data_IF_427984317637
#
_entry.id   IF_427984317637
#
_cell.length_a   1.000
_cell.length_b   1.000
_cell.length_c   1.000
_cell.angle_alpha   90.00
_cell.angle_beta   90.00
_cell.angle_gamma   90.00
#
_symmetry.space_group_name_H-M   'P 1'
#
loop_
_entity.id
_entity.type
_entity.pdbx_description
1 polymer ?
#
# COMPACT_ATOMS: atom_id res chain seq x y z
N UNK A 1 -19.34 -14.16 31.67
CA UNK A 1 -19.78 -14.06 30.55
C UNK A 1 -19.43 -12.17 30.22
N UNK A 2 -18.34 -12.26 30.21
CA UNK A 2 -18.17 -10.43 30.11
C UNK A 2 -18.67 -10.45 28.62
N UNK A 3 -19.73 -9.34 28.28
CA UNK A 3 -20.03 -9.20 27.15
C UNK A 3 -19.33 -8.62 26.80
N UNK A 4 -19.14 -8.49 24.99
CA UNK A 4 -18.15 -8.16 23.97
C UNK A 4 -18.58 -6.61 23.98
N UNK A 5 -17.94 -5.36 24.19
CA UNK A 5 -18.00 -4.34 24.08
C UNK A 5 -18.40 -4.04 22.41
N UNK A 6 -19.64 -2.89 22.51
CA UNK A 6 -20.11 -2.66 20.95
C UNK A 6 -19.26 -2.06 20.12
N UNK A 7 -18.06 -0.87 20.98
CA UNK A 7 -17.04 -0.82 20.44
C UNK A 7 -15.91 -1.24 19.77
N UNK A 8 -15.60 -2.74 20.50
CA UNK A 8 -14.99 -3.54 19.83
C UNK A 8 -15.62 -4.16 18.70
N UNK A 9 -16.65 -4.57 18.43
CA UNK A 9 -17.36 -4.97 17.10
C UNK A 9 -17.35 -3.92 15.95
N UNK A 10 -17.54 -2.77 16.49
CA UNK A 10 -17.11 -1.73 15.01
C UNK A 10 -15.49 -1.75 14.98
N UNK A 11 -14.78 -1.64 15.95
CA UNK A 11 -12.47 -1.65 15.37
C UNK A 11 -13.01 -3.80 14.35
N UNK A 12 -13.42 -4.56 14.96
CA UNK A 12 -13.41 -5.48 14.12
C UNK A 12 -14.19 -5.68 13.13
N UNK A 13 -15.38 -5.01 12.88
CA UNK A 13 -15.93 -4.38 11.78
C UNK A 13 -15.14 -4.20 10.44
N UNK A 14 -14.62 -2.95 10.72
CA UNK A 14 -13.92 -1.79 9.76
C UNK A 14 -12.66 -2.99 9.65
N UNK A 15 -12.06 -3.90 10.36
CA UNK A 15 -10.83 -4.46 10.29
C UNK A 15 -11.72 -5.30 8.91
N UNK A 16 -12.20 -6.09 9.43
CA UNK A 16 -12.91 -7.77 8.62
C UNK A 16 -13.11 -7.19 7.28
N UNK A 17 -14.12 -5.99 7.61
CA UNK A 17 -14.23 -5.34 5.84
C UNK A 17 -13.02 -4.85 4.96
N UNK A 18 -12.00 -4.30 5.68
CA UNK A 18 -10.61 -4.10 4.49
C UNK A 18 -10.53 -5.03 4.50
N UNK A 19 -10.04 -6.38 5.45
CA UNK A 19 -9.09 -7.23 5.06
C UNK A 19 -9.69 -8.24 3.78
N UNK A 20 -11.35 -8.34 4.03
CA UNK A 20 -11.76 -8.90 3.16
C UNK A 20 -11.94 -8.54 1.92
N UNK A 21 -12.05 -6.94 1.69
CA UNK A 21 -11.78 -6.27 0.23
C UNK A 21 -10.46 -6.52 -0.28
N UNK A 22 -9.59 -6.72 0.63
CA UNK A 22 -8.02 -7.01 -0.40
C UNK A 22 -7.82 -8.42 -0.69
N UNK A 23 -8.69 -9.49 0.62
CA UNK A 23 -8.41 -10.69 0.06
C UNK A 23 -9.25 -11.55 -1.31
N UNK A 24 -10.47 -10.34 -1.41
CA UNK A 24 -10.88 -10.98 -2.50
C UNK A 24 -10.56 -10.51 -3.94
N UNK A 25 -10.38 -9.54 -3.52
CA UNK A 25 -9.33 -8.87 -4.87
C UNK A 25 -8.40 -9.77 -4.85
N UNK A 26 -7.36 -10.40 -3.98
CA UNK A 26 -6.41 -11.20 -3.67
C UNK A 26 -6.58 -12.35 -4.78
N UNK A 27 -7.51 -13.51 -4.15
CA UNK A 27 -8.45 -14.49 -4.83
C UNK A 27 -8.79 -14.75 -6.87
N UNK A 28 -9.18 -13.27 -7.00
CA UNK A 28 -9.49 -13.17 -8.10
C UNK A 28 -8.17 -12.85 -8.57
N UNK A 29 -6.68 -12.41 -8.33
CA UNK A 29 -5.70 -12.19 -9.07
C UNK A 29 -5.36 -12.76 -9.83
N UNK A 30 -5.08 -12.88 -11.10
CA UNK A 30 -4.85 -13.78 -12.12
C UNK A 30 -2.91 -13.52 -11.94
N UNK A 31 -2.31 -14.00 -11.13
CA UNK A 31 -0.70 -13.39 -10.67
C UNK A 31 0.04 -14.02 -11.98
N UNK A 32 -0.31 -15.33 -12.43
CA UNK A 32 0.32 -16.21 -13.58
C UNK A 32 0.08 -15.60 -14.97
N UNK A 33 -0.73 -14.45 -15.14
CA UNK A 33 -1.22 -13.94 -16.62
C UNK A 33 -0.51 -11.95 -16.59
N UNK A 34 -0.33 -11.80 -15.14
CA UNK A 34 -0.06 -10.68 -15.24
C UNK A 34 0.59 -10.13 -14.33
N UNK A 35 1.91 -11.07 -14.90
CA UNK A 35 3.78 -10.70 -14.48
C UNK A 35 4.20 -9.65 -15.09
N UNK A 36 4.72 -8.37 -14.54
CA UNK A 36 4.62 -7.34 -14.67
C UNK A 36 6.24 -8.06 -15.47
N UNK A 37 6.89 -7.75 -16.67
CA UNK A 37 7.90 -8.63 -17.28
C UNK A 37 9.35 -7.14 -16.83
N UNK A 38 9.66 -7.79 -15.73
CA UNK A 38 10.72 -6.72 -15.26
C UNK A 38 12.27 -7.31 -16.18
N UNK A 39 12.50 -6.47 -16.47
CA UNK A 39 13.72 -6.54 -17.85
C UNK A 39 14.64 -5.91 -17.37
N UNK A 40 16.06 -6.04 -17.94
CA UNK A 40 17.25 -5.50 -17.35
C UNK A 40 17.68 -5.62 -16.50
N UNK A 41 18.05 -3.79 -15.70
CA UNK A 41 18.27 -3.82 -14.70
C UNK A 41 17.39 -3.19 -13.12
N UNK A 42 15.98 -3.52 -14.03
CA UNK A 42 15.22 -3.89 -12.96
C UNK A 42 15.41 -5.54 -12.46
N UNK A 43 15.56 -6.42 -13.12
CA UNK A 43 15.68 -7.94 -13.13
C UNK A 43 16.65 -7.99 -11.89
N UNK A 44 17.40 -7.25 -12.02
CA UNK A 44 18.79 -7.45 -11.02
C UNK A 44 18.49 -6.88 -9.46
N UNK A 45 17.48 -6.31 -9.62
CA UNK A 45 17.51 -5.87 -7.89
C UNK A 45 16.07 -6.13 -7.63
N UNK A 46 14.67 -6.44 -8.25
CA UNK A 46 13.79 -6.79 -7.83
C UNK A 46 13.68 -8.34 -7.99
N UNK A 47 12.94 -8.98 -6.87
CA UNK A 47 12.77 -10.74 -7.06
C UNK A 47 10.99 -10.71 -7.30
N UNK A 48 10.87 -11.85 -7.60
CA UNK A 48 9.35 -11.86 -7.74
C UNK A 48 8.54 -11.85 -6.58
N UNK A 49 9.05 -11.85 -5.32
CA UNK A 49 8.53 -11.44 -4.33
C UNK A 49 8.59 -10.13 -3.73
N UNK A 50 8.86 -9.57 -4.44
CA UNK A 50 8.98 -7.44 -4.25
C UNK A 50 7.37 -7.37 -5.04
N UNK A 51 7.00 -7.96 -5.78
CA UNK A 51 5.86 -7.56 -6.95
C UNK A 51 4.82 -8.26 -6.16
N UNK A 52 4.96 -8.79 -5.51
CA UNK A 52 4.02 -9.15 -4.42
C UNK A 52 3.46 -8.10 -3.46
N UNK A 53 4.04 -7.40 -3.03
CA UNK A 53 4.08 -6.31 -2.60
C UNK A 53 3.31 -4.69 -3.31
N UNK A 54 4.11 -5.09 -4.58
CA UNK A 54 3.83 -4.19 -5.31
C UNK A 54 2.09 -4.48 -5.79
N UNK A 55 1.51 -5.62 -5.57
CA UNK A 55 0.18 -5.89 -6.06
C UNK A 55 -0.67 -5.79 -4.68
N UNK A 56 -0.17 -5.76 -3.61
CA UNK A 56 -0.79 -5.49 -2.29
C UNK A 56 -1.50 -3.91 -2.18
N UNK A 57 -0.55 -3.50 -2.70
CA UNK A 57 -0.41 -2.17 -2.90
C UNK A 57 -1.04 -1.42 -4.03
N UNK A 58 -1.53 -2.21 -5.11
CA UNK A 58 -2.26 -1.50 -6.37
C UNK A 58 -3.55 -2.47 -5.91
N UNK A 59 -3.76 -3.13 -4.96
CA UNK A 59 -5.47 -4.16 -4.73
C UNK A 59 -5.36 -4.79 -5.60
N UNK A 60 -4.11 -5.09 -6.29
CA UNK A 60 -4.92 -6.27 -7.07
C UNK A 60 -5.71 -6.02 -8.19
N UNK A 61 -5.51 -5.00 -8.43
CA UNK A 61 -6.31 -4.29 -9.43
C UNK A 61 -5.96 -4.97 -10.90
N UNK A 62 -6.55 -5.58 -11.81
CA UNK A 62 -5.39 -6.41 -13.03
C UNK A 62 -5.56 -5.00 -13.79
N UNK A 63 -6.85 -4.48 -14.13
CA UNK A 63 -6.59 -2.94 -15.21
C UNK A 63 -5.12 -1.92 -14.76
N UNK A 64 -5.21 -1.83 -13.22
CA UNK A 64 -3.86 -1.16 -13.25
C UNK A 64 -2.59 -1.71 -12.96
N UNK A 65 -2.59 -3.27 -12.91
CA UNK A 65 -1.37 -4.41 -13.20
C UNK A 65 -1.30 -4.34 -14.85
N UNK A 66 -1.80 -4.20 -15.38
CA UNK A 66 -1.77 -4.31 -17.07
C UNK A 66 -1.11 -2.77 -17.20
N UNK A 67 -1.84 -2.07 -17.07
CA UNK A 67 -1.14 -0.29 -17.00
C UNK A 67 0.15 -0.29 -16.82
N UNK A 68 0.79 -1.05 -15.46
CA UNK A 68 2.13 -0.66 -15.45
C UNK A 68 3.00 -1.38 -16.39
N UNK A 69 2.58 -2.51 -16.81
CA UNK A 69 2.84 -3.32 -17.37
C UNK A 69 3.73 -2.70 -19.42
N UNK A 70 2.37 -1.72 -19.79
CA UNK A 70 2.53 -1.21 -20.53
C UNK A 70 3.32 0.09 -20.85
N UNK A 71 3.28 1.08 -20.00
CA UNK A 71 4.50 1.36 -19.06
C UNK A 71 5.63 1.07 -19.70
N UNK A 72 6.36 0.06 -18.69
CA UNK A 72 7.76 -0.39 -18.92
C UNK A 72 8.00 -1.01 -20.32
N UNK A 73 6.98 -1.66 -21.10
CA UNK A 73 7.28 -1.51 -22.42
C UNK A 73 7.56 -0.73 -23.38
N UNK A 74 7.25 0.66 -22.56
CA UNK A 74 8.03 1.93 -23.32
C UNK A 74 8.80 2.56 -23.03
N UNK A 75 9.50 2.14 -21.73
CA UNK A 75 10.83 2.64 -21.20
C UNK A 75 12.01 1.58 -21.48
N UNK A 76 13.02 2.42 -21.64
CA UNK A 76 14.51 1.40 -21.49
C UNK A 76 14.92 1.12 -20.17
N UNK A 77 15.06 0.04 -20.02
CA UNK A 77 16.12 -0.77 -18.43
C UNK A 77 17.66 -1.13 -18.43
N UNK A 78 18.35 -0.42 -19.25
CA UNK A 78 19.58 -0.78 -19.72
C UNK A 78 20.60 -1.24 -18.80
N UNK A 79 20.32 0.50 -17.87
CA UNK A 79 21.33 0.67 -16.73
C UNK A 79 20.69 1.62 -15.28
N UNK A 80 21.04 1.10 -14.33
CA UNK A 80 20.56 0.95 -13.05
C UNK A 80 21.00 2.72 -12.97
N UNK A 81 21.69 3.16 -13.70
CA UNK A 81 21.89 4.95 -13.52
C UNK A 81 21.46 5.54 -14.83
N UNK A 82 20.09 5.26 -15.40
CA UNK A 82 19.24 5.58 -16.42
C UNK A 82 18.13 6.33 -16.06
N UNK A 83 17.80 7.33 -16.44
CA UNK A 83 16.73 8.01 -16.10
C UNK A 83 15.40 6.93 -15.72
N UNK A 84 15.22 6.33 -16.98
CA UNK A 84 13.47 5.54 -16.94
C UNK A 84 13.85 4.29 -15.84
N UNK A 85 15.07 3.70 -15.97
CA UNK A 85 14.74 2.98 -14.58
C UNK A 85 14.60 3.93 -13.10
N UNK A 86 15.52 4.86 -12.77
CA UNK A 86 15.58 5.34 -11.89
C UNK A 86 14.19 5.86 -11.18
N UNK A 87 13.32 6.17 -12.37
CA UNK A 87 11.95 6.95 -12.22
C UNK A 87 11.19 5.64 -11.80
N UNK A 88 11.23 4.41 -12.47
CA UNK A 88 10.36 3.02 -12.19
C UNK A 88 11.03 2.87 -10.82
N UNK A 89 12.30 2.39 -10.31
CA UNK A 89 12.65 2.01 -9.21
C UNK A 89 11.89 2.91 -8.45
N UNK A 90 11.61 4.09 -8.26
CA UNK A 90 10.90 4.91 -6.94
C UNK A 90 9.57 4.87 -7.20
N UNK A 91 9.38 4.55 -8.11
CA UNK A 91 7.64 3.95 -8.12
C UNK A 91 7.31 2.84 -7.32
N UNK A 92 8.03 1.98 -8.26
CA UNK A 92 8.28 0.34 -7.35
C UNK A 92 8.27 -0.02 -5.81
N UNK A 93 9.59 1.41 -5.40
CA UNK A 93 10.08 1.23 -4.09
C UNK A 93 8.68 1.92 -3.52
N UNK A 94 7.95 2.95 -3.68
CA UNK A 94 6.73 3.50 -2.54
C UNK A 94 5.51 2.71 -3.04
N UNK A 95 5.04 1.58 -4.20
CA UNK A 95 4.45 0.18 -4.18
C UNK A 95 4.75 -0.63 -2.53
N UNK A 96 5.88 -0.67 -2.96
CA UNK A 96 6.46 -1.74 -1.85
C UNK A 96 6.45 -1.47 -0.71
N UNK A 97 6.46 -0.10 -0.49
CA UNK A 97 6.34 0.80 0.98
C UNK A 97 5.04 0.84 1.76
N UNK A 98 3.84 0.64 0.57
CA UNK A 98 2.29 1.40 0.94
C UNK A 98 1.83 -0.80 1.31
N UNK A 99 2.54 -1.80 0.51
CA UNK A 99 1.89 -2.81 0.76
C UNK A 99 2.46 -3.28 1.92
N UNK A 100 3.78 -3.03 2.06
CA UNK A 100 4.55 -3.40 3.31
C UNK A 100 3.39 -2.22 4.92
N UNK A 101 3.28 -1.21 4.36
CA UNK A 101 2.43 -0.88 5.81
C UNK A 101 1.19 -1.21 5.83
N UNK A 102 0.48 -1.70 4.78
CA UNK A 102 -0.75 -2.74 4.86
C UNK A 102 -0.46 -4.20 5.65
N UNK A 103 0.39 -4.52 5.28
CA UNK A 103 0.96 -5.85 5.76
C UNK A 103 1.23 -6.28 6.98
N UNK A 104 1.95 -4.80 7.67
CA UNK A 104 2.36 -4.86 9.48
C UNK A 104 0.92 -4.25 10.12
N UNK A 105 -0.26 -3.69 9.17
CA UNK A 105 -1.29 -3.52 10.22
C UNK A 105 -2.19 -5.00 10.43
N UNK A 106 -2.04 -5.57 9.85
CA UNK A 106 -2.58 -7.06 9.75
C UNK A 106 -1.85 -8.10 10.70
N UNK A 107 -0.18 -8.12 10.34
CA UNK A 107 0.23 -9.13 10.53
C UNK A 107 1.22 -9.03 12.11
N UNK A 108 1.24 -7.45 12.51
CA UNK A 108 1.98 -6.98 13.52
C UNK A 108 1.01 -5.89 14.35
N UNK A 109 0.01 -4.92 14.09
CA UNK A 109 -0.54 -4.27 14.79
C UNK A 109 -1.88 -4.60 15.30
N UNK A 110 -2.72 -5.22 14.43
CA UNK A 110 -3.99 -5.89 14.49
C UNK A 110 -4.34 -7.23 14.30
N UNK A 111 -3.52 -7.77 14.65
CA UNK A 111 -3.16 -9.13 14.42
C UNK A 111 -4.40 -10.31 15.43
N UNK A 112 -4.16 -11.61 15.40
CA UNK A 112 -5.44 -11.92 16.36
C UNK A 112 -4.58 -11.98 17.79
N UNK A 113 -3.85 -12.06 18.07
CA UNK A 113 -3.27 -11.82 19.44
C UNK A 113 -3.85 -10.50 20.21
N UNK A 114 -3.27 -9.36 19.40
CA UNK A 114 -3.79 -8.14 19.72
C UNK A 114 -5.47 -7.79 19.73
N UNK A 115 -5.58 -8.38 19.01
CA UNK A 115 -7.19 -8.22 18.84
C UNK A 115 -8.01 -9.02 20.19
N UNK A 116 -7.70 -10.47 20.37
CA UNK A 116 -8.25 -10.95 21.55
C UNK A 116 -8.08 -9.99 22.80
N UNK A 117 -6.81 -9.33 22.79
CA UNK A 117 -6.86 -8.32 24.04
C UNK A 117 -7.25 -7.64 24.22
N UNK A 118 -7.74 -6.79 22.76
CA UNK A 118 -8.03 -5.48 22.62
C UNK A 118 -9.89 -5.23 23.18
N UNK A 119 -10.58 -6.99 23.28
CA UNK A 119 -11.52 -7.22 23.77
C UNK A 119 -12.12 -6.67 25.44
N UNK A 120 -10.62 -6.19 25.94
CA UNK A 120 -10.81 -6.14 27.21
C UNK A 120 -10.63 -4.61 27.50
N UNK A 121 -10.28 -4.17 26.43
CA UNK A 121 -9.54 -2.31 26.34
C UNK A 121 -10.81 -1.20 26.70
N UNK A 122 -10.87 -0.29 27.14
CA UNK A 122 -11.47 0.44 27.65
C UNK A 122 -12.31 1.19 26.29
N UNK A 123 -13.39 1.77 26.16
CA UNK A 123 -13.86 1.79 25.04
C UNK A 123 -13.42 3.50 24.87
N UNK A 124 -12.74 4.39 25.37
CA UNK A 124 -12.38 5.30 24.86
C UNK A 124 -10.89 5.11 23.95
N UNK A 125 -9.87 4.17 24.71
CA UNK A 125 -8.68 3.36 23.45
C UNK A 125 -9.67 2.83 22.19
N UNK A 126 -10.51 1.89 22.28
CA UNK A 126 -10.50 1.35 21.44
C UNK A 126 -11.16 2.33 20.62
N UNK A 127 -11.87 3.27 20.28
CA UNK A 127 -12.24 4.60 19.96
C UNK A 127 -11.44 5.12 18.99
N UNK A 128 -10.45 5.41 19.47
CA UNK A 128 -9.01 6.04 18.75
C UNK A 128 -8.67 5.37 17.92
N UNK A 129 -8.06 3.65 18.41
CA UNK A 129 -7.96 2.95 17.43
C UNK A 129 -8.60 2.30 16.43
N UNK A 130 -9.77 3.06 16.61
CA UNK A 130 -10.73 2.72 15.29
C UNK A 130 -10.63 3.68 14.62
N UNK A 131 -10.81 5.20 15.16
CA UNK A 131 -10.02 6.42 14.07
C UNK A 131 -9.65 6.31 13.45
N UNK A 132 -7.72 5.90 14.01
CA UNK A 132 -6.90 5.53 13.32
C UNK A 132 -7.18 4.35 12.36
N UNK A 133 -7.32 3.74 12.62
CA UNK A 133 -7.66 2.84 11.46
C UNK A 133 -8.53 3.45 9.85
N UNK A 134 -9.60 3.39 10.08
CA UNK A 134 -10.46 4.52 9.31
C UNK A 134 -8.82 5.39 8.69
N UNK A 135 -8.87 6.14 9.42
CA UNK A 135 -7.92 7.21 8.95
C UNK A 135 -6.99 6.61 8.05
N UNK A 136 -6.22 5.11 8.41
CA UNK A 136 -5.11 5.21 7.92
C UNK A 136 -5.87 4.11 6.38
N UNK A 137 -6.82 3.57 6.20
CA UNK A 137 -7.27 3.00 4.99
C UNK A 137 -7.89 3.97 4.62
N UNK A 138 -8.36 5.28 4.80
CA UNK A 138 -8.99 6.10 3.88
C UNK A 138 -7.54 7.00 2.87
N UNK A 139 -5.98 7.08 3.74
CA UNK A 139 -5.25 7.84 3.44
C UNK A 139 -4.67 6.80 2.67
N UNK A 140 -4.59 5.21 2.51
CA UNK A 140 -4.35 4.06 1.52
C UNK A 140 -5.14 4.70 0.16
N UNK A 141 -6.65 4.15 0.17
CA UNK A 141 -7.45 4.70 -0.83
C UNK A 141 -6.92 6.13 -1.61
N UNK A 142 -6.62 7.25 -0.90
CA UNK A 142 -6.43 8.20 -1.45
C UNK A 142 -4.89 8.30 -2.30
N UNK A 143 -4.32 7.44 -1.65
CA UNK A 143 -2.74 7.51 -2.35
C UNK A 143 -2.92 6.34 -3.70
N UNK A 144 -3.39 5.12 -3.06
CA UNK A 144 -3.73 3.93 -4.91
C UNK A 144 -4.45 4.98 -5.38
N UNK A 145 -6.01 5.70 -5.23
CA UNK A 145 -6.36 6.39 -6.71
C UNK A 145 -5.88 7.27 -6.85
N UNK A 146 -4.68 8.34 -6.99
CA UNK A 146 -3.98 8.76 -7.38
C UNK A 146 -2.99 8.43 -8.25
N UNK A 147 -1.80 7.42 -7.74
CA UNK A 147 -1.50 6.04 -8.51
C UNK A 147 -1.64 6.01 -9.63
N UNK A 148 -3.60 5.31 -9.36
CA UNK A 148 -4.09 4.87 -10.95
C UNK A 148 -4.17 5.58 -11.72
N UNK A 149 -4.63 7.30 -11.29
CA UNK A 149 -4.89 8.49 -12.28
C UNK A 149 -3.88 8.44 -12.78
N UNK A 150 -2.84 8.82 -12.28
CA UNK A 150 -0.80 9.26 -12.57
C UNK A 150 -0.66 8.08 -14.17
N UNK A 151 -0.72 7.03 -13.35
CA UNK A 151 -0.27 5.41 -14.65
C UNK A 151 -1.24 5.75 -15.62
N UNK A 152 -2.31 5.52 -15.52
CA UNK A 152 -3.40 5.77 -17.16
C UNK A 152 -2.56 6.93 -17.27
N UNK A 153 -2.54 8.38 -16.51
CA UNK A 153 -2.06 9.59 -17.58
C UNK A 153 -0.44 9.66 -18.48
N UNK A 154 0.29 8.45 -17.31
CA UNK A 154 1.35 7.93 -17.98
C UNK A 154 1.24 6.82 -19.36
N UNK A 155 0.48 5.90 -19.09
CA UNK A 155 -0.19 5.02 -20.10
C UNK A 155 -0.42 5.38 -21.69
N UNK A 156 -1.15 6.52 -21.44
CA UNK A 156 -1.81 7.51 -22.46
C UNK A 156 -0.33 8.25 -23.17
N UNK A 157 0.91 8.17 -22.84
CA UNK A 157 1.84 8.71 -23.63
C UNK A 157 2.71 7.81 -24.81
N UNK A 158 2.66 8.16 -25.98
CA UNK A 158 3.01 7.67 -27.03
C UNK A 158 5.32 7.04 -27.04
N UNK A 159 5.63 8.26 -26.25
CA UNK A 159 7.47 8.25 -26.19
C UNK A 159 7.75 7.71 -24.59
N UNK A 160 8.89 7.43 -24.49
CA UNK A 160 9.15 7.63 -23.23
C UNK A 160 9.46 8.77 -22.41
N UNK A 161 9.96 9.65 -23.20
CA UNK A 161 10.28 10.98 -22.44
C UNK A 161 8.63 11.78 -21.75
N UNK A 162 7.43 11.52 -22.42
CA UNK A 162 6.21 11.74 -22.25
C UNK A 162 5.74 11.06 -21.07
N UNK A 163 5.64 9.45 -21.03
CA UNK A 163 5.77 8.54 -20.19
C UNK A 163 6.74 9.56 -18.62
N UNK A 164 7.73 9.18 -18.70
CA UNK A 164 8.30 9.78 -17.73
C UNK A 164 8.06 10.85 -17.14
N UNK A 165 7.57 12.22 -17.86
CA UNK A 165 7.09 13.26 -17.30
C UNK A 165 5.83 12.92 -16.72
N UNK A 166 5.13 12.53 -16.96
CA UNK A 166 3.94 12.36 -16.67
C UNK A 166 3.82 11.59 -15.53
N UNK A 167 4.65 9.87 -14.98
CA UNK A 167 4.76 9.55 -13.83
C UNK A 167 5.46 10.71 -13.06
N UNK A 168 6.58 11.62 -13.48
CA UNK A 168 7.41 12.90 -12.88
C UNK A 168 6.40 13.64 -12.25
N UNK A 169 5.14 14.00 -13.18
CA UNK A 169 4.05 14.80 -12.89
C UNK A 169 3.10 14.89 -12.09
N UNK A 170 2.53 13.61 -12.18
CA UNK A 170 1.25 13.14 -11.28
C UNK A 170 1.56 11.97 -10.12
N UNK A 171 2.42 11.37 -10.74
CA UNK A 171 2.70 10.18 -9.20
C UNK A 171 3.91 10.45 -8.52
N UNK A 172 4.88 11.29 -8.95
CA UNK A 172 6.61 11.42 -8.49
C UNK A 172 6.55 12.73 -9.04
N UNK A 173 5.78 14.01 -9.04
CA UNK A 173 5.76 14.94 -9.22
C UNK A 173 6.99 15.84 -8.19
N UNK A 174 7.77 16.52 -8.99
CA UNK A 174 8.94 17.51 -7.85
C UNK A 174 8.68 17.84 -6.42
N UNK A 175 7.76 16.73 -6.11
CA UNK A 175 7.17 16.86 -4.30
C UNK A 175 7.69 15.57 -3.57
N UNK A 176 8.88 14.90 -3.70
CA UNK A 176 9.03 14.43 -2.61
C UNK A 176 8.61 14.77 -1.43
N UNK A 177 8.29 15.96 -1.47
CA UNK A 177 6.86 16.11 0.10
C UNK A 177 5.40 15.39 -0.14
N UNK A 178 5.14 15.43 -1.37
CA UNK A 178 3.66 14.91 -1.87
C UNK A 178 3.59 13.37 -1.49
N UNK A 179 4.02 12.33 -2.23
CA UNK A 179 3.64 10.94 -1.98
C UNK A 179 4.80 10.92 -0.75
N UNK A 180 6.18 10.94 -0.17
CA UNK A 180 6.49 10.96 0.94
C UNK A 180 5.91 11.17 2.12
N UNK A 181 4.69 12.45 2.02
CA UNK A 181 4.14 12.86 3.19
C UNK A 181 2.92 11.84 3.30
N UNK A 182 2.23 11.66 2.46
CA UNK A 182 1.06 10.66 2.53
C UNK A 182 1.81 9.23 2.56
N UNK A 183 3.39 8.96 2.33
CA UNK A 183 3.60 7.61 3.06
C UNK A 183 4.04 8.37 4.64
N UNK A 184 4.70 9.12 4.62
CA UNK A 184 4.73 9.46 6.56
C UNK A 184 3.48 9.02 6.98
N UNK A 185 2.57 9.81 6.66
CA UNK A 185 1.11 9.70 6.81
C UNK A 185 0.49 8.52 7.35
N UNK A 186 0.73 7.49 6.47
CA UNK A 186 0.20 6.24 6.30
C UNK A 186 1.37 5.72 7.68
N UNK A 187 2.57 5.93 7.36
CA UNK A 187 3.32 5.32 8.72
C UNK A 187 3.08 5.94 9.66
N UNK A 188 2.70 7.09 10.03
CA UNK A 188 2.18 7.92 11.49
C UNK A 188 1.24 7.23 12.29
N UNK A 189 0.16 7.38 10.89
CA UNK A 189 -1.09 6.25 11.72
C UNK A 189 -0.37 4.54 12.28
N UNK A 190 -0.22 3.95 11.81
CA UNK A 190 0.41 2.76 11.98
C UNK A 190 1.30 2.71 13.22
N UNK A 191 1.91 3.45 13.72
CA UNK A 191 3.07 4.14 14.83
C UNK A 191 2.17 4.60 15.57
N UNK A 192 0.85 5.52 15.71
CA UNK A 192 0.15 5.69 16.33
C UNK A 192 -0.65 4.64 16.94
N UNK A 193 -1.37 3.53 16.60
CA UNK A 193 -2.31 2.44 16.32
C UNK A 193 -1.30 1.61 17.21
N UNK A 194 0.14 0.99 16.71
CA UNK A 194 1.22 0.32 17.54
C UNK A 194 1.51 0.91 18.64
N UNK A 195 1.60 2.46 19.18
CA UNK A 195 1.73 2.84 20.12
C UNK A 195 0.25 2.59 21.26
N UNK A 196 -0.83 3.06 20.56
CA UNK A 196 -1.62 2.70 21.38
C UNK A 196 -1.72 1.26 22.21
N UNK A 197 -1.73 0.68 21.30
CA UNK A 197 -1.74 -0.75 21.33
C UNK A 197 -0.39 -1.84 22.42
N UNK A 198 0.70 -1.12 21.71
CA UNK A 198 1.76 -1.69 22.75
C UNK A 198 2.22 -0.84 24.03
N UNK A 199 2.53 0.26 24.09
CA UNK A 199 2.74 1.07 25.29
C UNK A 199 1.86 0.92 26.50
N UNK A 200 0.41 -0.12 26.52
CA UNK A 200 -0.79 0.02 27.36
C UNK A 200 -0.37 -1.84 27.29
N UNK A 201 0.63 -2.51 26.46
CA UNK A 201 0.79 -3.99 27.17
C UNK A 201 1.79 -4.35 28.23
N UNK A 202 2.30 -3.51 27.86
CA UNK A 202 3.59 -3.49 29.41
C UNK A 202 3.43 -2.81 30.66
N UNK A 203 2.08 -2.25 30.83
CA UNK A 203 1.37 -2.06 32.19
C UNK A 203 0.60 -3.16 32.90
N UNK A 204 0.61 -4.77 32.37
CA UNK A 204 0.02 -5.39 33.10
C UNK A 204 0.84 -6.18 33.58
#
# INVERSE_FOLDING_TARGET
>A
MHAISPVFNELSGVLVLFKRKLENQRVAFPSCELNMNLKGALSEIYYPSDLEKVYDALGYDVEIVRTLGQIFDKLDFSSLYDRDTRTVVNLLNSFIRIGHSIRILFDNVLNKTKLDMLKFRDAGDLKRITNYLVQFIDAVKDLISRIKNGMVLAASKTDAEGVIRALNGSILASHDVRLRSMLRNIHGLLLNMMELIELNMAII
#
